data_IF_485226499831
#
_entry.id   IF_485226499831
#
_cell.length_a   1.000
_cell.length_b   1.000
_cell.length_c   1.000
_cell.angle_alpha   90.00
_cell.angle_beta   90.00
_cell.angle_gamma   90.00
#
_symmetry.space_group_name_H-M   'P 1'
#
loop_
_entity.id
_entity.type
_entity.pdbx_description
1 polymer ?
#
# COMPACT_ATOMS: atom_id res chain seq x y z
N UNK A 1 0.71 41.48 11.94
CA UNK A 1 -0.19 40.04 12.37
C UNK A 1 1.27 39.17 12.87
N UNK A 2 0.95 38.58 14.27
CA UNK A 2 1.72 37.50 14.74
C UNK A 2 2.26 36.53 13.70
N UNK A 3 3.22 35.79 13.58
CA UNK A 3 3.61 35.31 12.49
C UNK A 3 3.21 33.66 12.72
N UNK A 4 2.18 32.91 12.00
CA UNK A 4 1.68 31.78 12.32
C UNK A 4 2.35 30.56 11.79
N UNK A 5 2.29 29.57 12.40
CA UNK A 5 3.13 28.40 11.72
C UNK A 5 2.22 27.34 11.74
N UNK A 6 2.43 26.43 10.62
CA UNK A 6 2.04 25.18 10.45
C UNK A 6 2.78 23.71 11.27
N UNK A 7 1.35 23.45 12.07
CA UNK A 7 1.40 22.30 13.27
C UNK A 7 2.62 21.21 13.17
N UNK A 8 3.33 21.13 13.54
CA UNK A 8 4.72 20.37 13.88
C UNK A 8 4.59 19.27 13.26
N UNK A 9 3.39 18.86 13.57
CA UNK A 9 3.21 16.86 12.97
C UNK A 9 3.14 16.84 12.07
N UNK A 10 2.20 17.48 10.53
CA UNK A 10 1.83 17.88 9.28
C UNK A 10 3.28 18.61 8.84
N UNK A 11 4.36 19.28 9.04
CA UNK A 11 5.33 19.49 8.77
C UNK A 11 6.40 18.53 8.77
N UNK A 12 6.05 17.36 9.81
CA UNK A 12 6.74 15.94 9.73
C UNK A 12 6.13 15.07 8.32
N UNK A 13 4.77 15.06 8.69
CA UNK A 13 4.33 14.52 7.27
C UNK A 13 4.83 14.69 5.90
N UNK A 14 4.49 16.00 5.46
CA UNK A 14 5.33 16.77 3.97
C UNK A 14 6.70 16.12 3.99
N UNK A 15 7.58 16.80 5.22
CA UNK A 15 9.09 15.83 5.35
C UNK A 15 8.97 14.63 4.54
N UNK A 16 8.24 13.95 5.02
CA UNK A 16 8.25 12.40 4.48
C UNK A 16 8.30 12.04 3.32
N UNK A 17 6.61 12.63 2.82
CA UNK A 17 6.29 12.82 1.13
C UNK A 17 7.66 13.15 0.43
N UNK A 18 8.75 14.16 0.77
CA UNK A 18 9.86 14.86 0.18
C UNK A 18 11.15 14.47 0.09
N UNK A 19 10.86 13.52 0.95
CA UNK A 19 12.13 13.09 1.09
C UNK A 19 11.83 11.58 0.17
N UNK A 20 10.73 10.70 -0.28
CA UNK A 20 10.51 9.71 -0.83
C UNK A 20 10.65 10.56 -2.36
N UNK A 21 9.89 11.74 -2.41
CA UNK A 21 10.11 12.19 -3.83
C UNK A 21 10.52 13.32 -3.98
N UNK A 22 11.57 13.83 -3.66
CA UNK A 22 12.12 15.29 -3.74
C UNK A 22 11.95 16.18 -4.91
N UNK A 23 11.62 15.07 -6.22
CA UNK A 23 11.05 15.87 -7.24
C UNK A 23 9.84 15.98 -7.71
N UNK A 24 8.90 15.36 -7.00
CA UNK A 24 7.47 15.46 -6.82
C UNK A 24 6.91 16.76 -7.05
N UNK A 25 5.45 16.94 -8.04
CA UNK A 25 4.77 18.19 -7.88
C UNK A 25 4.73 18.65 -6.28
N UNK A 26 4.54 20.13 -6.78
CA UNK A 26 4.23 20.85 -5.26
C UNK A 26 3.10 21.95 -5.45
N UNK A 27 2.36 21.98 -7.04
CA UNK A 27 1.97 22.98 -7.25
C UNK A 27 0.33 23.15 -6.70
N UNK A 28 0.05 21.81 -5.68
CA UNK A 28 -1.18 21.83 -5.37
C UNK A 28 -0.59 21.40 -3.44
N UNK A 29 0.39 21.57 -3.33
CA UNK A 29 0.93 21.88 -1.89
C UNK A 29 0.64 23.14 -1.12
N UNK A 30 -0.09 22.96 0.18
CA UNK A 30 -1.10 24.04 1.04
C UNK A 30 -0.70 23.66 2.59
N UNK A 31 -1.28 24.97 3.00
CA UNK A 31 -1.11 25.47 4.20
C UNK A 31 -1.85 26.20 4.85
N UNK A 32 -1.74 27.31 4.24
CA UNK A 32 -2.99 28.38 4.89
C UNK A 32 -3.68 28.10 3.10
N UNK A 33 -4.81 28.59 3.68
CA UNK A 33 -5.93 28.92 2.60
C UNK A 33 -5.37 30.31 2.18
N UNK A 34 -6.17 30.33 0.71
CA UNK A 34 -6.17 31.81 0.12
C UNK A 34 -7.79 32.72 0.69
N UNK A 35 -7.52 33.93 0.33
CA UNK A 35 -8.72 34.60 0.95
C UNK A 35 -10.34 34.38 0.60
N UNK A 36 -10.69 32.89 0.01
CA UNK A 36 -11.76 32.75 -0.43
C UNK A 36 -12.02 31.59 1.23
N UNK A 37 -10.61 31.03 1.65
CA UNK A 37 -11.05 30.46 2.36
C UNK A 37 -11.37 30.82 4.22
N UNK A 38 -10.54 32.31 3.89
CA UNK A 38 -10.50 33.44 5.05
C UNK A 38 -11.98 33.66 5.15
N UNK A 39 -12.44 34.04 3.82
CA UNK A 39 -14.13 34.84 3.48
C UNK A 39 -15.34 33.79 4.11
N UNK A 40 -14.99 32.52 3.95
CA UNK A 40 -16.45 31.29 4.75
C UNK A 40 -15.95 31.21 6.16
N UNK A 41 -15.27 31.69 7.14
CA UNK A 41 -14.68 31.89 8.79
C UNK A 41 -15.69 31.89 9.33
N UNK A 42 -17.01 31.47 9.73
CA UNK A 42 -17.93 31.41 10.45
C UNK A 42 -17.91 29.96 11.83
N UNK A 43 -18.31 30.03 12.67
CA UNK A 43 -18.05 29.55 14.10
C UNK A 43 -18.21 27.78 13.19
N UNK A 44 -18.90 27.83 12.51
CA UNK A 44 -19.11 26.75 11.37
C UNK A 44 -18.74 26.07 9.89
N UNK A 45 -18.02 27.00 9.74
CA UNK A 45 -17.61 26.91 8.37
C UNK A 45 -16.05 27.69 8.14
N UNK A 46 -15.02 27.86 9.42
CA UNK A 46 -14.17 28.40 9.23
C UNK A 46 -12.99 26.95 9.21
N UNK A 47 -12.48 27.00 7.97
CA UNK A 47 -11.11 25.79 7.07
C UNK A 47 -10.11 25.81 8.22
N UNK A 48 -9.60 24.67 8.28
CA UNK A 48 -8.04 24.01 9.48
C UNK A 48 -7.04 25.02 8.33
N UNK A 49 -7.32 25.19 7.20
CA UNK A 49 -6.53 25.63 6.43
C UNK A 49 -5.88 27.89 6.69
N UNK A 50 -6.81 27.79 8.33
CA UNK A 50 -6.76 28.80 8.73
C UNK A 50 -5.70 29.18 9.96
N UNK A 51 -5.38 30.63 10.17
CA UNK A 51 -4.50 30.35 11.90
C UNK A 51 -5.81 30.30 12.56
N UNK A 52 -5.43 29.44 13.41
CA UNK A 52 -6.82 29.26 14.66
C UNK A 52 -7.02 30.72 15.81
N UNK A 53 -6.11 31.19 16.10
CA UNK A 53 -5.69 32.26 16.37
C UNK A 53 -6.49 33.83 15.96
N UNK A 54 -5.95 33.63 14.52
CA UNK A 54 -6.45 34.87 14.10
C UNK A 54 -7.91 35.16 13.88
N UNK A 55 -8.98 33.82 14.39
CA UNK A 55 -10.26 33.51 13.42
C UNK A 55 -11.27 33.38 15.10
N UNK A 56 -11.49 34.06 15.16
CA UNK A 56 -13.02 33.64 16.06
C UNK A 56 -13.80 32.53 16.62
N UNK A 57 -13.73 31.40 14.82
CA UNK A 57 -14.58 30.35 14.93
C UNK A 57 -13.35 29.12 15.28
N UNK A 58 -11.98 29.45 15.20
CA UNK A 58 -11.06 28.50 15.64
C UNK A 58 -9.81 28.67 17.01
N UNK A 59 -10.62 30.11 17.00
CA UNK A 59 -9.76 30.42 18.84
C UNK A 59 -9.95 29.59 19.82
N UNK A 60 -9.51 29.29 20.68
CA UNK A 60 -9.34 28.42 21.82
C UNK A 60 -9.85 26.87 21.25
N UNK A 61 -10.22 26.32 19.88
CA UNK A 61 -9.99 24.98 20.05
C UNK A 61 -8.64 24.22 20.66
N UNK A 62 -7.95 24.59 20.62
CA UNK A 62 -6.90 23.90 21.17
C UNK A 62 -6.41 24.52 22.72
N UNK A 63 -5.51 23.99 23.43
CA UNK A 63 -5.12 24.66 24.80
C UNK A 63 -4.36 25.41 25.03
N UNK A 64 -3.47 26.01 23.75
CA UNK A 64 -2.90 26.54 24.06
C UNK A 64 -2.78 28.17 23.20
N UNK A 65 -2.32 29.15 23.17
CA UNK A 65 -2.12 30.48 22.44
C UNK A 65 -1.48 30.96 21.24
N UNK A 66 -0.79 29.94 20.02
CA UNK A 66 0.39 29.76 19.77
C UNK A 66 -0.64 29.81 18.29
N UNK A 67 -0.47 30.83 17.07
CA UNK A 67 -0.98 31.11 16.02
C UNK A 67 -0.68 29.88 15.06
N UNK A 68 -1.65 28.75 15.18
CA UNK A 68 -1.19 27.19 14.14
C UNK A 68 -2.27 27.58 13.06
N UNK A 69 -1.81 26.91 12.27
CA UNK A 69 -2.99 26.09 11.02
C UNK A 69 -2.41 24.59 10.69
N UNK A 70 -3.85 24.40 10.52
CA UNK A 70 -3.96 23.14 11.37
C UNK A 70 -4.04 21.95 10.12
N UNK A 71 -4.43 22.69 8.90
CA UNK A 71 -4.58 21.64 7.99
C UNK A 71 -3.30 21.72 7.07
N UNK A 72 -2.56 20.70 6.14
CA UNK A 72 -1.55 20.55 5.13
C UNK A 72 -2.47 19.77 3.82
N UNK A 73 -2.01 20.59 2.72
CA UNK A 73 -1.99 19.62 1.27
C UNK A 73 -1.49 19.40 1.13
N UNK A 74 -1.10 17.88 0.17
CA UNK A 74 0.22 16.97 -0.52
C UNK A 74 -0.04 16.87 -2.00
N UNK A 75 0.34 17.47 -2.74
CA UNK A 75 0.14 17.07 -4.13
C UNK A 75 0.29 15.81 -4.41
N UNK A 76 -1.11 15.05 -5.60
CA UNK A 76 -0.85 13.68 -5.53
C UNK A 76 -0.20 13.58 -6.91
N UNK A 77 0.56 14.49 -7.65
CA UNK A 77 1.40 14.52 -8.63
C UNK A 77 2.67 14.14 -8.49
N UNK A 78 3.27 12.95 -8.90
CA UNK A 78 4.37 12.06 -8.58
C UNK A 78 5.48 13.03 -9.35
N UNK A 79 6.69 12.69 -9.63
CA UNK A 79 7.56 11.39 -9.57
C UNK A 79 6.91 10.52 -8.18
N UNK A 80 6.53 9.59 -8.56
CA UNK A 80 6.29 8.82 -6.74
C UNK A 80 6.58 7.30 -7.49
N UNK A 81 7.14 6.55 -6.48
CA UNK A 81 7.84 5.13 -6.42
C UNK A 81 7.24 4.04 -7.68
N UNK A 82 6.15 3.64 -6.97
CA UNK A 82 5.27 3.13 -8.45
C UNK A 82 4.08 4.07 -8.14
N UNK A 83 3.42 3.26 -10.00
CA UNK A 83 1.70 3.45 -10.25
C UNK A 83 0.96 3.08 -8.75
N UNK A 84 -0.17 4.61 -8.37
CA UNK A 84 -0.88 3.94 -7.39
C UNK A 84 -0.49 4.16 -5.66
N UNK A 85 0.97 4.54 -5.63
CA UNK A 85 1.94 4.56 -4.58
C UNK A 85 1.03 5.97 -3.42
N UNK A 86 0.78 6.77 -4.48
CA UNK A 86 0.44 8.07 -3.45
C UNK A 86 -1.20 7.62 -2.35
N UNK A 87 -2.04 6.96 -3.53
CA UNK A 87 -3.38 6.69 -2.93
C UNK A 87 -3.24 5.60 -2.18
N UNK A 88 -2.49 4.40 -2.07
CA UNK A 88 -2.25 3.57 -0.81
C UNK A 88 -1.41 4.17 0.49
N UNK A 89 -0.24 5.06 0.12
CA UNK A 89 0.04 5.54 1.09
C UNK A 89 -1.16 6.78 1.92
N UNK A 90 -1.82 7.32 0.61
CA UNK A 90 -2.78 8.01 2.34
C UNK A 90 -4.20 7.20 3.08
N UNK A 91 -4.10 5.92 2.16
CA UNK A 91 -4.60 4.77 2.49
C UNK A 91 -4.32 4.31 3.94
N UNK A 92 -3.07 4.17 3.86
CA UNK A 92 -2.38 3.71 5.18
C UNK A 92 -1.74 4.17 6.38
N UNK A 93 -2.16 5.77 6.06
CA UNK A 93 -2.17 6.91 7.07
C UNK A 93 -3.60 7.07 7.98
N UNK A 94 -4.03 6.87 6.79
CA UNK A 94 -6.08 6.42 7.18
C UNK A 94 -6.18 5.54 8.10
N UNK A 95 -5.50 4.21 8.45
CA UNK A 95 -5.82 2.90 8.83
C UNK A 95 -5.08 3.37 9.75
N UNK A 96 -3.81 3.74 10.36
CA UNK A 96 -2.66 3.82 11.25
C UNK A 96 -3.46 5.14 12.14
N UNK A 97 -3.92 5.95 11.90
CA UNK A 97 -5.14 7.44 12.18
C UNK A 97 -6.00 6.42 13.15
N UNK A 98 -6.64 5.77 12.13
CA UNK A 98 -7.81 4.39 12.96
C UNK A 98 -7.34 4.19 13.87
N UNK A 99 -6.07 3.12 13.92
CA UNK A 99 -5.67 2.55 14.96
C UNK A 99 -5.00 3.22 16.38
N UNK A 100 -4.72 4.61 15.85
CA UNK A 100 -4.25 5.54 17.06
C UNK A 100 -5.33 5.93 17.78
N UNK A 101 -6.83 6.00 17.27
CA UNK A 101 -7.71 6.70 17.27
C UNK A 101 -8.33 5.40 18.48
N UNK A 102 -8.25 4.12 17.88
CA UNK A 102 -9.18 3.05 18.60
C UNK A 102 -8.04 1.90 20.11
N UNK A 103 -7.14 3.10 20.29
CA UNK A 103 -6.06 2.61 21.18
C UNK A 103 -6.37 3.67 22.45
N UNK A 104 -7.05 3.02 23.40
CA UNK A 104 -7.35 3.96 24.67
C UNK A 104 -5.99 4.90 25.16
N UNK A 105 -4.40 4.30 24.59
CA UNK A 105 -3.59 5.26 25.25
C UNK A 105 -2.84 5.54 24.13
N UNK A 106 -3.38 5.75 23.17
CA UNK A 106 -2.63 6.56 22.04
C UNK A 106 -3.64 8.15 21.98
N UNK A 107 -3.19 8.45 20.73
CA UNK A 107 -3.91 9.70 20.29
C UNK A 107 -3.92 9.61 18.79
N UNK A 108 -4.94 9.57 18.02
CA UNK A 108 -4.39 9.99 16.35
C UNK A 108 -4.10 11.37 16.15
N UNK A 109 -3.29 11.77 15.03
CA UNK A 109 -2.54 13.26 15.14
C UNK A 109 -3.93 13.92 14.23
N UNK A 110 -4.84 13.32 13.12
CA UNK A 110 -5.73 14.06 12.54
C UNK A 110 -7.23 14.04 13.10
N UNK A 111 -8.06 15.04 12.48
CA UNK A 111 -9.01 14.93 12.77
C UNK A 111 -9.99 14.48 11.31
N UNK A 112 -8.99 14.94 10.12
CA UNK A 112 -10.00 14.20 9.26
C UNK A 112 -8.39 13.82 8.08
N UNK A 113 -8.91 13.43 6.58
CA UNK A 113 -8.17 12.94 5.38
C UNK A 113 -9.22 13.12 4.57
N UNK A 114 -9.33 14.37 3.64
CA UNK A 114 -10.01 14.13 1.95
C UNK A 114 -9.05 13.68 1.31
N UNK A 115 -9.09 12.89 0.67
CA UNK A 115 -8.55 12.43 -0.63
C UNK A 115 -9.65 11.79 -1.74
N UNK A 116 -9.63 11.77 -3.16
CA UNK A 116 -10.44 11.60 -3.96
C UNK A 116 -11.68 10.94 -4.04
N UNK A 117 -12.48 12.48 -3.51
CA UNK A 117 -14.15 12.20 -3.27
C UNK A 117 -14.57 12.12 -1.97
N UNK A 118 -13.35 11.40 -1.17
CA UNK A 118 -13.35 10.35 -0.11
C UNK A 118 -13.12 11.22 1.13
N UNK A 119 -13.93 11.52 2.40
CA UNK A 119 -13.84 12.20 3.79
C UNK A 119 -13.41 10.75 4.77
N UNK A 120 -12.21 10.50 5.92
CA UNK A 120 -11.83 10.10 6.25
C UNK A 120 -12.41 10.74 7.59
N UNK A 121 -13.09 10.88 8.32
CA UNK A 121 -12.83 11.71 10.13
C UNK A 121 -13.24 10.73 11.22
N UNK A 122 -12.22 11.20 12.52
CA UNK A 122 -12.37 10.66 13.68
C UNK A 122 -13.60 10.37 14.32
N UNK A 123 -14.53 11.59 14.22
CA UNK A 123 -15.36 11.51 14.39
C UNK A 123 -16.67 10.28 13.99
N UNK A 124 -16.40 9.67 12.56
CA UNK A 124 -16.67 8.76 12.17
C UNK A 124 -15.66 7.29 12.11
N UNK A 125 -14.67 7.10 13.17
CA UNK A 125 -13.86 5.97 12.95
C UNK A 125 -12.79 6.12 11.92
N UNK A 126 -12.66 7.03 11.30
CA UNK A 126 -11.77 7.12 9.68
C UNK A 126 -12.80 6.24 9.09
N UNK A 127 -14.05 5.80 9.10
CA UNK A 127 -15.18 4.93 7.97
C UNK A 127 -15.16 5.92 6.64
N UNK A 128 -14.83 5.63 5.62
CA UNK A 128 -14.93 6.12 4.48
C UNK A 128 -16.34 7.14 4.14
N UNK A 129 -16.18 8.18 3.76
CA UNK A 129 -17.61 8.37 3.70
C UNK A 129 -17.07 9.67 2.05
N UNK A 130 -18.92 9.61 1.23
CA UNK A 130 -18.64 10.62 0.05
C UNK A 130 -18.47 12.05 0.45
N UNK A 131 -17.51 12.40 -0.11
CA UNK A 131 -17.09 14.21 0.23
C UNK A 131 -17.68 14.84 -1.29
N UNK A 132 -18.68 15.76 -0.97
CA UNK A 132 -19.28 16.58 -1.67
C UNK A 132 -18.90 17.75 -1.83
N UNK A 133 -17.10 18.67 -1.30
CA UNK A 133 -17.33 19.85 -1.40
C UNK A 133 -17.16 19.68 -2.54
N UNK A 134 -16.83 21.20 -3.23
CA UNK A 134 -16.33 22.14 -4.31
C UNK A 134 -15.22 21.69 -4.82
N UNK A 135 -14.52 21.58 -4.05
CA UNK A 135 -12.51 20.82 -4.16
C UNK A 135 -12.59 19.13 -3.75
N UNK A 136 -12.77 18.66 -5.41
CA UNK A 136 -13.12 17.33 -5.02
C UNK A 136 -11.74 16.09 -4.74
N UNK A 137 -11.04 16.95 -4.47
CA UNK A 137 -9.41 16.27 -3.85
C UNK A 137 -9.08 15.02 -4.51
N UNK A 138 -8.96 15.58 -5.66
CA UNK A 138 -8.57 14.63 -6.93
C UNK A 138 -7.15 14.78 -7.36
N UNK A 139 -6.91 15.80 -6.93
CA UNK A 139 -5.38 16.55 -7.62
C UNK A 139 -4.27 16.47 -5.95
N UNK A 140 -5.03 16.54 -4.94
CA UNK A 140 -4.01 16.76 -3.78
C UNK A 140 -4.67 15.66 -2.88
N UNK A 141 -4.06 15.11 -1.48
CA UNK A 141 -4.32 14.89 -0.06
C UNK A 141 -4.63 15.93 0.55
N UNK A 142 -5.89 16.30 1.65
CA UNK A 142 -5.84 17.12 2.46
C UNK A 142 -5.94 16.32 3.64
N UNK A 143 -4.75 17.29 4.79
CA UNK A 143 -4.87 16.28 5.81
C UNK A 143 -5.34 17.40 6.75
N UNK A 144 -6.35 17.53 8.10
CA UNK A 144 -6.43 18.05 8.89
C UNK A 144 -6.11 17.60 10.52
N UNK A 145 -5.41 18.36 10.68
CA UNK A 145 -4.79 18.02 12.09
C UNK A 145 -5.80 18.11 13.37
N UNK A 146 -5.93 17.69 14.52
CA UNK A 146 -6.47 17.42 15.60
C UNK A 146 -6.07 18.94 16.71
N UNK A 147 -7.06 19.66 16.73
CA UNK A 147 -6.93 20.53 17.84
C UNK A 147 -6.44 19.92 19.34
N UNK A 148 -5.18 19.62 19.45
CA UNK A 148 -4.89 19.19 20.94
C UNK A 148 -3.70 19.53 20.68
N UNK A 149 -2.63 19.94 21.57
CA UNK A 149 -1.31 20.23 21.95
C UNK A 149 -0.87 18.97 22.16
N UNK A 150 -0.64 18.03 22.32
CA UNK A 150 -0.34 16.98 22.32
C UNK A 150 0.11 16.05 20.95
N UNK A 151 -1.35 16.31 20.18
CA UNK A 151 -1.31 15.88 18.50
C UNK A 151 -0.40 16.66 17.51
N UNK A 152 -0.34 17.77 17.98
CA UNK A 152 -0.16 18.82 16.77
C UNK A 152 1.81 18.86 16.74
N UNK A 153 2.23 18.59 18.46
CA UNK A 153 3.65 18.66 18.27
C UNK A 153 4.23 17.05 18.46
N UNK A 154 3.25 16.50 18.07
CA UNK A 154 3.41 14.52 17.71
C UNK A 154 4.08 14.62 16.60
N UNK A 155 5.84 14.72 16.38
CA UNK A 155 6.37 14.56 15.37
C UNK A 155 7.33 13.31 15.19
N UNK A 156 6.51 12.02 15.57
CA UNK A 156 6.61 10.79 15.67
C UNK A 156 7.03 10.31 14.02
N UNK A 157 7.43 9.50 13.74
CA UNK A 157 7.55 8.99 12.32
C UNK A 157 6.11 8.34 11.58
N UNK A 158 5.52 9.52 10.30
CA UNK A 158 3.99 8.73 9.89
C UNK A 158 4.40 7.55 9.20
N UNK A 159 5.36 7.03 8.93
CA UNK A 159 5.79 5.40 8.49
C UNK A 159 5.96 5.86 6.72
N UNK A 160 5.69 7.29 6.13
CA UNK A 160 5.63 7.07 4.66
C UNK A 160 6.92 6.71 3.93
N UNK A 161 8.12 6.62 4.70
CA UNK A 161 9.91 6.62 4.71
C UNK A 161 9.45 4.94 4.46
N UNK A 162 8.47 3.82 5.04
CA UNK A 162 8.70 2.83 5.26
C UNK A 162 8.35 1.78 3.72
N UNK A 163 9.69 1.26 3.42
CA UNK A 163 9.14 0.68 2.02
C UNK A 163 8.04 -0.14 2.24
N UNK A 164 6.81 -0.19 2.52
CA UNK A 164 5.87 -0.50 3.09
C UNK A 164 5.25 -0.03 4.58
N UNK A 165 4.22 0.77 4.35
CA UNK A 165 3.75 1.12 5.73
C UNK A 165 3.19 -0.21 5.92
N UNK A 166 3.80 -0.88 7.14
CA UNK A 166 3.33 -2.64 7.16
C UNK A 166 2.00 -2.58 7.88
N UNK A 167 1.23 -2.33 6.79
CA UNK A 167 -0.49 -2.84 7.53
C UNK A 167 -0.72 -3.90 7.57
N UNK A 168 -0.76 -4.44 8.84
CA UNK A 168 -0.79 -5.62 9.34
C UNK A 168 -2.03 -6.34 8.63
N UNK A 169 -2.50 -7.74 8.53
CA UNK A 169 -3.81 -8.46 8.40
C UNK A 169 -5.14 -7.96 8.40
N UNK A 170 -5.53 -6.99 9.61
CA UNK A 170 -6.69 -6.74 10.27
C UNK A 170 -6.80 -5.27 9.91
N UNK A 171 -5.66 -4.14 9.01
CA UNK A 171 -5.84 -3.19 8.85
C UNK A 171 -6.45 -3.13 7.10
N UNK A 172 -5.29 -4.68 6.22
CA UNK A 172 -5.62 -5.11 5.03
C UNK A 172 -6.99 -5.30 5.03
N UNK A 173 -7.85 -6.16 5.72
CA UNK A 173 -8.93 -6.85 5.63
C UNK A 173 -10.00 -5.46 5.86
N UNK A 174 -9.63 -4.45 6.96
CA UNK A 174 -10.14 -3.29 6.76
C UNK A 174 -10.75 -2.14 5.69
N UNK A 175 -9.37 -2.31 5.42
CA UNK A 175 -9.50 -1.06 4.08
C UNK A 175 -10.03 -2.10 2.71
N UNK A 176 -9.69 -3.41 2.94
CA UNK A 176 -10.33 -4.06 1.88
C UNK A 176 -11.90 -3.60 1.96
N UNK A 177 -12.50 -3.96 3.12
CA UNK A 177 -13.83 -4.19 3.21
C UNK A 177 -14.96 -3.14 3.17
N UNK A 178 -13.89 -1.90 3.30
CA UNK A 178 -14.43 -0.24 3.60
C UNK A 178 -13.65 0.91 2.87
N UNK A 179 -12.53 0.48 2.35
CA UNK A 179 -11.48 1.58 1.59
C UNK A 179 -11.59 1.14 -0.10
N UNK A 180 -12.18 -0.15 -0.39
CA UNK A 180 -12.05 -1.13 -1.96
C UNK A 180 -10.81 -0.69 -2.29
N UNK A 181 -9.97 -1.01 -0.72
CA UNK A 181 -8.55 -1.19 -1.38
C UNK A 181 -7.97 -2.74 -2.04
N UNK A 182 -7.40 -2.57 -3.00
CA UNK A 182 -7.69 -3.78 -3.75
C UNK A 182 -6.22 -4.60 -3.18
N UNK A 183 -5.27 -3.92 -2.78
CA UNK A 183 -3.91 -3.79 -2.95
C UNK A 183 -3.31 -3.34 -3.64
N UNK A 184 -1.57 -3.57 -4.34
CA UNK A 184 -1.23 -2.64 -5.54
C UNK A 184 -2.02 -3.42 -6.54
N UNK A 185 -2.76 -2.68 -7.03
CA UNK A 185 -3.10 -2.69 -8.28
C UNK A 185 -1.83 -3.20 -9.59
N UNK A 186 -1.69 -4.43 -10.08
CA UNK A 186 -0.79 -4.80 -11.44
C UNK A 186 -1.35 -4.37 -12.54
N UNK A 187 -0.61 -3.89 -13.51
CA UNK A 187 -1.24 -4.03 -14.65
C UNK A 187 -1.76 -5.37 -15.21
N UNK A 188 -2.48 -5.82 -15.69
CA UNK A 188 -3.19 -6.98 -16.17
C UNK A 188 -2.05 -7.06 -17.51
N UNK A 189 -1.43 -8.39 -17.40
CA UNK A 189 -0.83 -8.06 -18.88
C UNK A 189 -1.31 -8.35 -19.92
N UNK A 190 -2.45 -9.00 -19.88
CA UNK A 190 -3.62 -9.20 -20.79
C UNK A 190 -4.22 -8.16 -21.68
N UNK A 191 -4.76 -7.77 -20.44
CA UNK A 191 -5.71 -6.19 -20.87
C UNK A 191 -5.18 -5.11 -20.67
N UNK A 192 -4.66 -4.94 -20.34
CA UNK A 192 -3.67 -3.65 -19.71
C UNK A 192 -4.13 -3.11 -19.04
N UNK A 193 -5.20 -3.11 -18.02
CA UNK A 193 -5.94 -2.58 -17.25
C UNK A 193 -5.50 -2.63 -15.42
N UNK A 194 -5.21 -1.71 -15.13
CA UNK A 194 -4.51 -2.29 -13.66
C UNK A 194 -5.48 -2.65 -12.97
N UNK A 195 -5.79 -3.66 -11.91
CA UNK A 195 -6.49 -4.86 -11.60
C UNK A 195 -5.95 -5.28 -10.10
N UNK A 196 -6.81 -5.81 -9.26
CA UNK A 196 -6.72 -6.32 -8.02
C UNK A 196 -5.62 -7.47 -8.40
N UNK A 197 -4.87 -7.84 -7.39
CA UNK A 197 -5.04 -9.54 -7.67
C UNK A 197 -5.63 -10.51 -7.36
N UNK A 198 -6.47 -10.17 -6.60
CA UNK A 198 -7.68 -10.71 -6.48
C UNK A 198 -8.81 -10.95 -7.58
N UNK A 199 -8.61 -10.29 -8.66
CA UNK A 199 -9.27 -9.85 -9.53
C UNK A 199 -8.41 -10.64 -10.79
N UNK A 200 -7.38 -10.83 -11.00
CA UNK A 200 -5.94 -11.33 -11.30
C UNK A 200 -6.80 -13.01 -11.86
N UNK A 201 -7.41 -13.91 -10.77
CA UNK A 201 -7.57 -15.07 -10.56
C UNK A 201 -9.17 -15.19 -11.28
N UNK A 202 -10.05 -14.27 -11.46
CA UNK A 202 -11.30 -14.22 -12.51
C UNK A 202 -10.77 -14.24 -13.62
N UNK A 203 -9.85 -14.41 -14.34
CA UNK A 203 -9.42 -13.85 -15.76
C UNK A 203 -8.59 -15.19 -16.16
N UNK A 204 -8.16 -15.73 -15.14
CA UNK A 204 -7.12 -17.29 -15.78
C UNK A 204 -8.21 -18.00 -16.10
N UNK A 205 -7.94 -18.61 -17.32
CA UNK A 205 -8.77 -19.51 -18.20
C UNK A 205 -8.99 -20.84 -17.12
N UNK A 206 -10.14 -20.96 -17.01
CA UNK A 206 -10.59 -22.56 -15.95
C UNK A 206 -9.54 -22.54 -14.92
N UNK A 207 -10.86 -22.15 -13.52
CA UNK A 207 -10.43 -22.48 -12.49
C UNK A 207 -9.86 -23.90 -11.32
N UNK A 208 -9.47 -24.85 -12.75
CA UNK A 208 -9.55 -26.21 -12.53
C UNK A 208 -7.59 -26.05 -12.70
N UNK A 209 -7.80 -25.63 -13.39
CA UNK A 209 -6.19 -25.64 -13.61
C UNK A 209 -5.06 -25.18 -12.79
N UNK A 210 -5.58 -23.94 -12.35
CA UNK A 210 -4.59 -22.94 -11.01
C UNK A 210 -4.72 -23.60 -9.94
N UNK A 211 -6.32 -24.44 -9.45
CA UNK A 211 -6.24 -25.60 -8.49
C UNK A 211 -5.10 -26.60 -8.42
N UNK A 212 -4.61 -26.88 -9.89
CA UNK A 212 -4.15 -28.14 -10.45
C UNK A 212 -2.80 -28.05 -9.43
N UNK A 213 -2.24 -26.58 -9.99
CA UNK A 213 -1.01 -25.78 -10.05
C UNK A 213 -0.84 -25.73 -8.56
N UNK A 214 -1.72 -25.10 -7.43
CA UNK A 214 -1.66 -24.58 -6.50
C UNK A 214 -1.32 -26.11 -5.82
N UNK A 215 -2.10 -27.51 -5.91
CA UNK A 215 -1.99 -28.65 -5.64
C UNK A 215 -0.95 -29.15 -5.91
N UNK A 216 0.28 -28.90 -7.01
CA UNK A 216 1.24 -29.14 -6.84
C UNK A 216 2.19 -28.82 -6.64
N UNK A 217 1.98 -27.51 -6.19
CA UNK A 217 3.09 -26.35 -4.96
C UNK A 217 2.85 -26.85 -3.80
N UNK A 218 1.99 -27.11 -3.30
CA UNK A 218 1.52 -27.57 -2.08
C UNK A 218 2.21 -28.94 -2.03
N UNK A 219 2.37 -29.32 -2.63
CA UNK A 219 2.53 -31.07 -2.84
C UNK A 219 4.33 -30.69 -2.43
N UNK A 220 4.88 -30.20 -3.67
CA UNK A 220 6.35 -29.70 -3.64
C UNK A 220 6.58 -29.13 -2.01
N UNK A 221 6.19 -28.51 -1.05
CA UNK A 221 6.45 -27.49 -0.05
C UNK A 221 6.17 -28.33 0.88
N UNK A 222 5.61 -29.38 0.94
CA UNK A 222 5.29 -30.36 2.09
C UNK A 222 6.05 -31.20 2.07
N UNK A 223 6.76 -32.20 0.88
CA UNK A 223 8.19 -32.90 0.56
C UNK A 223 8.98 -31.83 0.86
N UNK A 224 9.50 -30.69 0.80
CA UNK A 224 10.87 -29.62 1.23
C UNK A 224 10.64 -29.81 2.65
N UNK A 225 9.62 -29.45 3.62
CA UNK A 225 9.44 -29.42 4.29
C UNK A 225 9.75 -30.84 5.45
N UNK A 226 9.12 -31.54 4.67
CA UNK A 226 9.81 -32.97 5.63
C UNK A 226 10.90 -33.90 5.09
N UNK A 227 11.96 -33.25 4.19
CA UNK A 227 13.17 -33.32 3.87
C UNK A 227 13.84 -32.56 5.09
N UNK A 228 13.60 -31.01 5.33
CA UNK A 228 13.88 -30.44 6.20
C UNK A 228 13.95 -30.72 7.93
N UNK A 229 12.74 -31.35 7.83
CA UNK A 229 12.77 -32.18 9.01
C UNK A 229 13.83 -33.59 9.35
N UNK A 230 13.92 -33.77 8.20
CA UNK A 230 14.96 -35.22 8.70
C UNK A 230 16.40 -35.49 8.17
N UNK A 231 17.11 -33.88 8.02
CA UNK A 231 18.57 -33.10 7.62
C UNK A 231 18.91 -33.58 8.70
N UNK A 232 18.88 -34.20 9.87
CA UNK A 232 19.26 -33.92 11.07
C UNK A 232 20.28 -35.04 11.48
N UNK A 233 20.54 -36.03 10.14
CA UNK A 233 21.36 -37.37 10.63
C UNK A 233 22.08 -37.65 9.72
N UNK A 234 21.46 -38.51 8.10
CA UNK A 234 22.44 -39.22 7.63
C UNK A 234 22.12 -39.15 6.07
N UNK A 235 23.15 -39.55 5.03
CA UNK A 235 24.07 -39.30 4.10
C UNK A 235 23.17 -40.26 2.92
N UNK A 236 22.72 -41.29 3.20
CA UNK A 236 21.50 -42.28 2.46
C UNK A 236 20.13 -41.49 2.29
N UNK A 237 19.91 -40.99 3.22
CA UNK A 237 18.37 -40.48 3.41
C UNK A 237 18.22 -39.10 2.89
N UNK A 238 19.35 -38.50 2.80
CA UNK A 238 19.76 -36.95 1.57
C UNK A 238 19.68 -37.87 0.15
N UNK A 239 20.19 -38.77 -0.36
CA UNK A 239 20.20 -38.81 -1.82
C UNK A 239 19.38 -39.64 -2.13
N UNK A 240 18.14 -39.97 -1.33
CA UNK A 240 16.36 -40.69 -1.42
C UNK A 240 15.74 -39.54 -1.49
N UNK A 241 16.20 -38.45 -0.73
CA UNK A 241 15.28 -37.47 -0.85
C UNK A 241 15.51 -36.71 -1.89
N UNK A 242 16.94 -36.01 -2.31
CA UNK A 242 17.28 -35.57 -3.61
C UNK A 242 16.58 -36.09 -4.62
N UNK A 243 16.25 -37.52 -4.80
CA UNK A 243 15.90 -38.21 -5.92
C UNK A 243 14.32 -38.21 -5.70
N UNK A 244 14.01 -37.97 -4.62
CA UNK A 244 11.56 -37.61 -4.58
C UNK A 244 11.83 -36.32 -5.00
N UNK A 245 12.57 -35.17 -4.85
CA UNK A 245 12.42 -33.48 -5.29
C UNK A 245 12.88 -34.10 -7.25
N UNK A 246 13.47 -34.80 -7.45
CA UNK A 246 13.51 -34.87 -9.01
C UNK A 246 13.01 -35.48 -9.64
N UNK A 247 11.69 -36.40 -9.19
CA UNK A 247 10.83 -37.40 -9.55
C UNK A 247 9.70 -36.44 -9.61
N UNK A 248 9.65 -35.49 -8.30
CA UNK A 248 8.46 -34.65 -8.01
C UNK A 248 8.29 -33.94 -9.59
N UNK A 249 9.82 -32.69 -9.71
CA UNK A 249 10.21 -31.85 -10.55
C UNK A 249 9.82 -32.69 -11.88
N UNK A 250 10.24 -33.40 -12.34
CA UNK A 250 9.89 -34.11 -13.40
C UNK A 250 9.07 -34.31 -14.22
N UNK A 251 8.08 -34.69 -13.17
CA UNK A 251 6.51 -34.99 -12.85
C UNK A 251 5.43 -33.58 -13.45
N UNK A 252 5.99 -32.27 -12.87
CA UNK A 252 5.32 -31.20 -12.83
C UNK A 252 5.98 -30.38 -14.19
N UNK A 253 7.38 -30.69 -14.85
CA UNK A 253 8.29 -29.54 -16.28
C UNK A 253 7.27 -29.95 -17.22
N UNK A 254 6.51 -31.10 -17.39
CA UNK A 254 5.87 -30.79 -18.75
C UNK A 254 4.34 -29.62 -19.10
N UNK A 255 3.90 -29.71 -17.55
CA UNK A 255 2.55 -28.81 -17.28
C UNK A 255 3.25 -27.42 -17.17
N UNK A 256 4.36 -26.85 -16.71
CA UNK A 256 4.90 -25.89 -16.51
C UNK A 256 4.89 -25.41 -18.09
N UNK A 257 6.14 -26.58 -18.70
CA UNK A 257 6.15 -26.64 -20.59
C UNK A 257 5.14 -25.94 -21.59
N UNK A 258 4.07 -26.83 -21.12
CA UNK A 258 2.62 -26.72 -21.75
C UNK A 258 2.18 -25.17 -21.34
N UNK A 259 2.19 -24.57 -20.17
CA UNK A 259 1.87 -23.01 -19.89
C UNK A 259 2.55 -22.41 -20.66
N UNK A 260 4.03 -22.20 -20.73
CA UNK A 260 4.78 -21.48 -21.01
C UNK A 260 4.09 -21.31 -22.56
N UNK A 261 4.56 -22.70 -23.89
CA UNK A 261 4.18 -21.91 -24.48
C UNK A 261 2.82 -21.99 -24.98
N UNK A 262 1.71 -22.08 -24.31
CA UNK A 262 0.52 -21.64 -24.48
C UNK A 262 0.29 -19.65 -24.27
N UNK A 263 1.52 -19.59 -23.42
CA UNK A 263 1.43 -18.08 -23.14
C UNK A 263 2.17 -17.30 -24.11
N UNK A 264 2.77 -17.99 -24.76
CA UNK A 264 3.47 -16.74 -26.24
C UNK A 264 3.21 -16.26 -26.93
N UNK A 265 3.33 -15.25 -27.51
CA UNK A 265 2.70 -14.09 -28.32
C UNK A 265 2.17 -14.78 -29.63
N UNK A 266 1.40 -14.42 -30.23
CA UNK A 266 1.16 -14.93 -32.03
C UNK A 266 2.16 -14.38 -32.50
N UNK A 267 2.66 -15.06 -33.65
CA UNK A 267 4.00 -14.99 -34.38
C UNK A 267 5.84 -15.33 -33.52
N UNK A 268 5.77 -15.92 -32.43
CA UNK A 268 6.81 -16.55 -31.81
C UNK A 268 7.49 -17.40 -32.38
N UNK A 269 8.48 -17.70 -33.05
CA UNK A 269 9.31 -18.63 -33.43
C UNK A 269 8.91 -19.94 -32.70
N UNK A 270 8.38 -20.88 -33.41
CA UNK A 270 7.69 -22.25 -32.97
C UNK A 270 8.37 -23.13 -32.42
N UNK A 271 8.37 -22.92 -30.97
CA UNK A 271 9.25 -24.29 -29.54
C UNK A 271 8.45 -25.15 -29.50
N UNK A 272 8.74 -26.50 -29.27
CA UNK A 272 8.22 -27.44 -28.87
C UNK A 272 8.32 -27.73 -28.15
N UNK A 273 7.41 -28.39 -27.33
CA UNK A 273 6.86 -28.65 -25.64
C UNK A 273 8.21 -29.97 -25.54
N UNK A 274 8.52 -30.46 -26.38
CA UNK A 274 9.89 -31.32 -25.62
C UNK A 274 11.07 -30.51 -25.21
N UNK A 275 11.10 -29.33 -26.15
CA UNK A 275 12.36 -28.96 -26.03
C UNK A 275 12.20 -27.34 -24.79
N UNK A 276 10.72 -27.04 -24.40
CA UNK A 276 10.98 -26.36 -23.07
C UNK A 276 11.27 -27.25 -22.17
N UNK A 277 10.24 -27.85 -21.93
CA UNK A 277 10.33 -29.09 -20.94
C UNK A 277 11.37 -29.52 -20.59
N UNK A 278 12.75 -30.03 -21.62
CA UNK A 278 14.11 -30.22 -21.43
C UNK A 278 14.90 -29.45 -21.22
N UNK A 279 14.56 -28.27 -21.34
CA UNK A 279 15.26 -26.81 -20.56
C UNK A 279 14.95 -26.45 -19.50
N UNK A 280 13.51 -26.89 -18.77
CA UNK A 280 13.01 -26.52 -17.66
C UNK A 280 13.39 -27.27 -16.66
N UNK A 281 14.22 -28.56 -16.73
CA UNK A 281 14.34 -29.91 -16.21
C UNK A 281 15.97 -29.62 -16.16
N UNK A 282 16.79 -29.49 -17.11
CA UNK A 282 18.10 -28.93 -17.09
C UNK A 282 18.78 -27.28 -16.28
N UNK A 283 17.39 -26.68 -15.93
CA UNK A 283 17.73 -25.73 -15.02
C UNK A 283 17.09 -26.20 -13.69
N UNK A 284 16.68 -26.77 -13.74
CA UNK A 284 16.46 -27.38 -12.31
C UNK A 284 17.88 -28.20 -11.83
N UNK A 285 18.11 -29.37 -12.62
CA UNK A 285 18.85 -29.95 -12.52
C UNK A 285 20.37 -29.48 -11.71
N UNK A 286 20.45 -28.09 -12.81
CA UNK A 286 21.72 -27.27 -12.07
C UNK A 286 21.45 -26.67 -10.83
N UNK A 287 20.40 -26.15 -10.54
CA UNK A 287 20.14 -25.49 -9.30
C UNK A 287 20.04 -26.46 -7.93
N UNK A 288 19.89 -27.88 -8.37
CA UNK A 288 20.20 -28.31 -7.30
C UNK A 288 21.10 -29.67 -7.54
N UNK A 289 21.71 -29.78 -8.43
CA UNK A 289 23.23 -30.29 -8.35
C UNK A 289 23.90 -29.99 -6.92
N UNK A 290 24.61 -31.18 -6.34
CA UNK A 290 25.29 -31.16 -5.07
C UNK A 290 26.35 -30.33 -5.85
N UNK A 291 27.13 -29.19 -5.10
CA UNK A 291 28.32 -28.72 -4.67
C UNK A 291 28.69 -29.96 -4.78
N UNK A 292 30.07 -30.37 -6.12
CA UNK A 292 30.84 -30.61 -6.20
C UNK A 292 32.46 -30.38 -5.26
N UNK A 293 32.14 -30.86 -4.29
CA UNK A 293 33.49 -30.92 -3.43
C UNK A 293 35.09 -31.07 -3.88
#
# INVERSE_FOLDING_TARGET
>A
MSGWVAIPCLLALRGEFNAVSPGRDKGADGTIGDTEHAKKATPNTASDHMPDEDFTALRRKDADGTNEVHALDIDSSGPWPAPGWFDRTVKAIVAEERRRWLNPDDMCRLDYVIWDRVIYSRSRGFAPHPYGGTDPHTNHAHFSGRYETRAEKDTRPWGVLEADMALDENDKKWLLANLGWTGPRLENPYTKALQAPSEFLRYAPSASWHQATQQQITALSTTLNSFIARESADDATKMQALQAIYDSITAVAPGVAAQVIAALPAGSDPVTQDEVTAAVEAAFRRAFAPATA
#
